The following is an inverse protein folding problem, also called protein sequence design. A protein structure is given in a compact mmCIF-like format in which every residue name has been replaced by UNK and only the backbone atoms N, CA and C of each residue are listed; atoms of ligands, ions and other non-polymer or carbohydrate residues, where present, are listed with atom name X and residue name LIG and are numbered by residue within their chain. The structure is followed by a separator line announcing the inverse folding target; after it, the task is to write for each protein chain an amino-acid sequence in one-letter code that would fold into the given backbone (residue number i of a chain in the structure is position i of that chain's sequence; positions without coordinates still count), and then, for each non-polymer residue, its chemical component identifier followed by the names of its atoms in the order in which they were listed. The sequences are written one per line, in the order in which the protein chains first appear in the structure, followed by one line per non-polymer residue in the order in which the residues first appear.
data_IF_864339129515
#
_entry.id   IF_864339129515
#
_cell.length_a   1.000
_cell.length_b   1.000
_cell.length_c   1.000
_cell.angle_alpha   90.00
_cell.angle_beta   90.00
_cell.angle_gamma   90.00
#
_symmetry.space_group_name_H-M   'P 1'
#
loop_
_entity.id
_entity.type
_entity.pdbx_description
1 polymer ?
#
# COMPACT_ATOMS: atom_id res chain seq x y z
N UNK A 1 6.74 -0.27 -22.94
CA UNK A 1 7.52 0.73 -23.12
C UNK A 1 6.91 1.30 -21.53
N UNK A 2 7.68 1.07 -20.59
CA UNK A 2 7.15 2.12 -19.46
C UNK A 2 7.42 3.82 -19.55
N UNK A 3 6.20 4.42 -19.62
CA UNK A 3 6.48 5.72 -19.59
C UNK A 3 6.98 6.35 -18.19
N UNK A 4 7.92 7.00 -17.63
CA UNK A 4 8.13 7.30 -16.12
C UNK A 4 7.00 8.54 -16.09
N UNK A 5 6.48 8.51 -14.50
CA UNK A 5 5.70 9.22 -14.55
C UNK A 5 6.17 11.10 -14.30
N UNK A 6 5.88 11.60 -15.62
CA UNK A 6 6.88 12.77 -15.58
C UNK A 6 6.56 13.82 -14.68
N UNK A 7 7.63 14.37 -14.18
CA UNK A 7 8.39 15.11 -13.08
C UNK A 7 7.61 15.24 -11.10
N UNK A 8 8.12 13.42 -10.99
CA UNK A 8 8.20 13.19 -9.82
C UNK A 8 9.61 12.30 -9.50
N UNK A 9 10.20 12.54 -8.69
CA UNK A 9 11.08 11.59 -8.34
C UNK A 9 10.96 10.71 -7.06
N UNK A 10 11.45 9.50 -7.01
CA UNK A 10 11.39 8.15 -6.05
C UNK A 10 12.36 8.05 -5.35
N UNK A 11 12.33 8.31 -4.04
CA UNK A 11 13.15 7.74 -3.24
C UNK A 11 12.81 6.58 -2.31
N UNK A 12 14.14 6.30 -1.48
CA UNK A 12 13.75 5.82 -0.14
C UNK A 12 13.10 6.66 1.00
N UNK A 13 12.48 6.28 2.12
CA UNK A 13 12.20 7.40 3.14
C UNK A 13 13.33 7.27 4.00
N UNK A 14 12.92 8.57 4.74
CA UNK A 14 13.45 8.94 5.78
C UNK A 14 12.70 8.98 7.20
N UNK A 15 13.23 8.90 8.43
CA UNK A 15 12.34 9.05 9.53
C UNK A 15 11.95 10.30 9.79
N UNK A 16 12.59 11.63 9.09
CA UNK A 16 11.72 12.73 8.81
C UNK A 16 10.59 12.87 8.03
N UNK A 17 10.46 12.46 7.22
CA UNK A 17 9.00 12.05 6.34
C UNK A 17 7.91 11.92 7.11
N UNK A 18 7.92 10.79 8.14
CA UNK A 18 6.73 10.53 8.99
C UNK A 18 5.95 11.53 9.61
N UNK A 19 6.25 12.95 9.93
CA UNK A 19 5.52 14.14 10.42
C UNK A 19 4.73 14.61 9.17
N UNK A 20 5.35 15.14 7.56
CA UNK A 20 4.95 15.16 6.37
C UNK A 20 3.75 14.52 6.16
N UNK A 21 3.74 13.18 6.22
CA UNK A 21 3.14 12.40 5.69
C UNK A 21 1.87 11.83 6.72
N UNK A 22 1.93 12.01 7.92
CA UNK A 22 0.81 11.87 9.10
C UNK A 22 -0.24 12.68 9.29
N UNK A 23 0.51 13.81 9.10
CA UNK A 23 -0.41 15.60 8.81
C UNK A 23 -0.93 15.31 7.27
N UNK A 24 -0.93 14.57 6.83
CA UNK A 24 -1.97 14.34 5.28
C UNK A 24 -2.72 13.13 5.12
N UNK A 25 -2.18 12.20 5.23
CA UNK A 25 -3.10 10.96 5.61
C UNK A 25 -4.08 10.69 5.54
N UNK A 26 -4.57 11.06 6.86
CA UNK A 26 -6.20 11.02 7.17
C UNK A 26 -7.21 12.00 6.03
N UNK A 27 -6.14 13.05 5.38
CA UNK A 27 -7.36 13.67 4.18
C UNK A 27 -7.04 13.15 3.02
N UNK A 28 -5.86 12.24 2.38
CA UNK A 28 -6.49 11.71 1.22
C UNK A 28 -7.06 10.65 1.73
N UNK A 29 -7.30 10.04 2.63
CA UNK A 29 -8.50 9.05 3.13
C UNK A 29 -9.52 9.75 3.30
N UNK A 30 -10.07 10.98 2.86
CA UNK A 30 -11.35 11.46 3.28
C UNK A 30 -11.85 11.58 4.86
N UNK A 31 -10.48 12.13 5.21
CA UNK A 31 -11.15 12.27 7.07
C UNK A 31 -11.08 11.12 8.22
N UNK A 32 -10.71 10.15 7.60
CA UNK A 32 -10.42 8.63 7.86
C UNK A 32 -9.01 8.58 8.84
N UNK A 33 -9.39 8.14 10.09
CA UNK A 33 -8.13 8.15 11.05
C UNK A 33 -6.76 7.12 10.74
N UNK A 34 -6.42 7.13 9.44
CA UNK A 34 -5.20 6.53 8.57
C UNK A 34 -3.63 7.02 9.41
N UNK A 35 -3.59 8.15 10.24
CA UNK A 35 -2.16 8.44 10.85
C UNK A 35 -2.26 7.60 12.11
N UNK A 36 -2.85 6.54 12.42
CA UNK A 36 -2.71 5.70 13.48
C UNK A 36 -2.41 4.06 13.03
N UNK A 37 -2.59 4.19 11.80
CA UNK A 37 -1.78 2.90 11.27
C UNK A 37 -0.34 2.89 10.63
N UNK A 38 0.32 4.42 10.82
CA UNK A 38 1.38 4.52 10.79
C UNK A 38 2.63 5.10 11.59
N UNK A 39 2.87 4.10 12.46
CA UNK A 39 3.80 4.96 13.86
C UNK A 39 5.14 4.62 12.82
N UNK A 40 5.81 5.61 13.61
CA UNK A 40 7.87 6.15 12.94
C UNK A 40 8.06 4.77 12.93
N UNK A 41 7.83 3.62 13.47
CA UNK A 41 8.45 2.73 13.10
C UNK A 41 8.77 2.07 11.62
N UNK A 42 7.72 2.68 10.76
CA UNK A 42 8.10 2.27 9.15
C UNK A 42 8.91 2.84 8.53
N UNK A 43 8.68 4.37 8.74
CA UNK A 43 10.27 5.07 8.49
C UNK A 43 11.29 4.92 9.45
N UNK A 44 11.68 4.64 10.51
CA UNK A 44 12.81 4.03 11.07
C UNK A 44 13.40 1.82 10.79
N UNK A 45 12.88 1.27 10.22
CA UNK A 45 12.75 -0.22 10.13
C UNK A 45 12.39 -0.43 8.47
N UNK A 46 11.83 -0.31 8.19
CA UNK A 46 11.06 -0.85 6.56
C UNK A 46 11.79 0.38 5.58
N UNK A 47 12.30 0.89 5.85
CA UNK A 47 12.51 1.64 4.35
C UNK A 47 13.59 1.45 3.27
N UNK A 48 14.00 0.23 3.45
CA UNK A 48 14.69 -1.04 2.69
C UNK A 48 13.61 -1.29 1.31
N UNK A 49 12.62 -1.36 1.89
CA UNK A 49 10.89 -2.20 0.98
C UNK A 49 10.12 -1.34 0.94
N UNK A 50 10.42 -0.10 1.40
CA UNK A 50 9.42 1.45 1.32
C UNK A 50 9.91 2.86 0.53
N UNK A 51 8.56 3.24 0.02
CA UNK A 51 9.28 3.94 -1.62
C UNK A 51 8.25 5.58 -1.04
N UNK A 52 8.96 6.94 -1.20
CA UNK A 52 8.35 7.89 -1.77
C UNK A 52 8.33 8.52 -3.00
N UNK A 53 7.09 8.73 -3.30
CA UNK A 53 7.23 9.73 -4.59
C UNK A 53 7.51 11.13 -4.22
N UNK A 54 8.17 12.06 -4.74
CA UNK A 54 7.96 13.49 -4.90
C UNK A 54 7.36 14.06 -6.00
N UNK A 55 7.16 15.31 -5.82
CA UNK A 55 6.90 16.30 -6.69
C UNK A 55 8.57 16.98 -7.22
N UNK A 56 9.10 17.91 -7.88
CA UNK A 56 9.97 18.72 -7.97
C UNK A 56 9.93 19.79 -7.33
N UNK A 57 8.88 19.97 -6.54
CA UNK A 57 8.72 21.20 -5.67
C UNK A 57 9.12 20.46 -4.00
N UNK A 58 9.50 19.24 -4.07
CA UNK A 58 9.36 18.24 -2.86
C UNK A 58 8.52 17.82 -1.91
N UNK A 59 7.52 18.33 -2.68
CA UNK A 59 6.04 18.02 -1.91
C UNK A 59 5.94 16.33 -2.49
N UNK A 60 5.34 15.93 -1.16
CA UNK A 60 5.10 14.05 -1.33
C UNK A 60 3.77 13.63 -1.96
N UNK A 61 3.87 13.23 -3.32
CA UNK A 61 3.02 12.70 -4.35
C UNK A 61 2.39 11.46 -3.50
N UNK A 62 2.92 10.75 -3.02
CA UNK A 62 2.56 9.52 -2.50
C UNK A 62 3.65 8.65 -1.76
N UNK A 63 3.41 7.52 -1.37
CA UNK A 63 4.16 6.70 -0.37
C UNK A 63 4.17 4.72 -0.85
N UNK A 64 4.18 4.48 -0.16
CA UNK A 64 3.95 2.59 -0.16
C UNK A 64 5.33 2.37 1.38
N UNK A 65 4.25 1.58 1.78
CA UNK A 65 5.31 1.74 2.95
C UNK A 65 5.11 0.16 3.03
N UNK A 66 5.78 -1.01 2.92
CA UNK A 66 5.36 -2.45 2.92
C UNK A 66 7.07 -3.27 3.47
N UNK A 67 6.94 -4.64 3.41
CA UNK A 67 8.17 -5.78 3.89
C UNK A 67 8.04 -6.82 3.66
N UNK A 68 9.05 -7.35 3.49
CA UNK A 68 9.53 -8.98 3.53
C UNK A 68 9.02 -9.77 4.55
N UNK A 69 8.05 -10.74 4.61
CA UNK A 69 7.56 -11.30 6.06
C UNK A 69 8.73 -12.30 6.75
N UNK A 70 8.92 -12.21 7.97
CA UNK A 70 10.29 -12.60 8.28
C UNK A 70 9.90 -13.79 8.70
N UNK A 71 8.77 -14.54 8.58
CA UNK A 71 8.03 -15.55 9.08
C UNK A 71 8.02 -16.20 7.67
N UNK A 72 7.47 -15.91 6.90
CA UNK A 72 7.59 -16.38 5.34
C UNK A 72 8.51 -16.05 4.12
N UNK A 73 9.49 -15.68 4.02
CA UNK A 73 10.21 -15.30 3.64
C UNK A 73 10.08 -15.10 2.11
N UNK A 74 9.27 -15.85 1.85
CA UNK A 74 9.10 -16.08 -0.04
C UNK A 74 7.76 -15.02 -0.08
N UNK A 75 6.78 -14.71 0.78
CA UNK A 75 5.63 -13.61 0.88
C UNK A 75 6.76 -12.31 1.47
N UNK A 76 5.61 -10.83 0.64
CA UNK A 76 6.02 -9.96 1.08
C UNK A 76 4.33 -9.05 1.24
N UNK A 77 4.21 -8.15 1.79
CA UNK A 77 3.24 -7.68 2.98
C UNK A 77 2.97 -5.78 2.29
N UNK A 78 2.66 -5.23 2.08
CA UNK A 78 2.22 -3.68 1.80
C UNK A 78 1.47 -3.15 2.85
N UNK A 79 1.92 -2.32 3.71
CA UNK A 79 0.93 -2.13 4.54
C UNK A 79 0.26 -1.11 4.34
N UNK A 80 0.19 -0.08 3.47
CA UNK A 80 -0.23 0.92 2.99
C UNK A 80 0.85 1.46 1.54
N UNK A 81 -0.60 2.03 0.93
CA UNK A 81 0.02 2.60 -0.06
C UNK A 81 -1.03 4.01 -0.44
N UNK A 82 -0.48 4.85 -0.81
CA UNK A 82 -0.94 6.55 -1.00
C UNK A 82 -0.94 7.16 -1.69
N UNK A 83 -1.95 7.54 -2.64
CA UNK A 83 -1.40 8.60 -3.35
C UNK A 83 -2.27 9.59 -3.21
N UNK A 84 -1.39 11.41 -3.04
CA UNK A 84 -1.95 12.50 -3.36
C UNK A 84 -3.34 12.90 -4.06
N UNK A 85 -4.50 13.02 -3.60
CA UNK A 85 -6.07 12.98 -4.55
C UNK A 85 -6.13 13.73 -5.63
N UNK A 86 -5.14 14.81 -5.38
CA UNK A 86 -4.75 15.94 -6.72
C UNK A 86 -3.92 15.08 -7.81
N UNK A 87 -2.92 14.28 -7.65
CA UNK A 87 -2.14 13.55 -8.22
C UNK A 87 -2.90 12.22 -8.95
N UNK A 88 -3.88 11.99 -8.41
CA UNK A 88 -4.45 10.60 -8.91
C UNK A 88 -4.33 10.03 -10.50
N UNK A 89 -4.85 8.99 -10.86
CA UNK A 89 -4.61 8.66 -12.55
C UNK A 89 -3.58 9.02 -13.32
N UNK A 90 -2.14 9.29 -12.28
CA UNK A 90 -0.85 9.68 -13.13
C UNK A 90 -0.04 8.55 -12.59
N UNK A 91 -0.52 7.20 -12.47
CA UNK A 91 0.41 5.87 -12.58
C UNK A 91 1.08 5.92 -10.91
N UNK A 92 1.25 6.95 -10.50
CA UNK A 92 2.04 7.15 -8.82
C UNK A 92 2.01 5.34 -7.90
N UNK A 93 0.51 5.32 -7.86
CA UNK A 93 0.59 3.92 -6.75
C UNK A 93 1.48 2.24 -7.89
N UNK A 94 1.36 2.85 -8.95
CA UNK A 94 1.69 1.28 -10.15
C UNK A 94 2.97 1.72 -9.96
N UNK A 95 3.71 3.07 -10.06
CA UNK A 95 5.50 3.10 -9.76
C UNK A 95 6.04 2.59 -8.65
N UNK A 96 5.21 2.64 -8.00
CA UNK A 96 5.50 2.91 -6.20
C UNK A 96 5.40 0.87 -5.85
N UNK A 97 4.35 0.30 -6.78
CA UNK A 97 4.34 -1.12 -7.00
C UNK A 97 5.05 -1.77 -7.59
N UNK A 98 5.61 -0.94 -8.60
CA UNK A 98 6.88 -1.68 -9.45
C UNK A 98 8.10 -1.92 -8.90
N UNK A 99 8.60 -0.84 -7.92
CA UNK A 99 9.87 -0.50 -7.55
C UNK A 99 9.70 -1.66 -6.00
N UNK A 100 8.72 -1.96 -5.84
CA UNK A 100 8.14 -2.39 -4.59
C UNK A 100 8.84 -4.14 -4.81
N UNK A 101 8.11 -3.98 -5.87
CA UNK A 101 8.16 -5.53 -6.45
C UNK A 101 9.66 -5.88 -6.63
N UNK A 102 9.90 -5.22 -7.77
CA UNK A 102 11.48 -5.05 -7.72
C UNK A 102 12.11 -5.65 -6.42
N UNK A 103 12.24 -4.88 -5.53
CA UNK A 103 12.83 -4.63 -4.92
C UNK A 103 12.66 -6.12 -3.57
N UNK A 104 11.42 -6.88 -3.36
CA UNK A 104 11.15 -7.89 -3.08
C UNK A 104 11.68 -9.17 -3.67
N UNK A 105 11.40 -9.09 -5.15
CA UNK A 105 11.66 -10.51 -6.04
C UNK A 105 13.39 -10.17 -5.81
N UNK A 106 14.44 -9.48 -5.67
CA UNK A 106 15.46 -9.72 -5.37
C UNK A 106 15.51 -10.01 -4.40
N UNK A 107 14.89 -10.38 -3.79
CA UNK A 107 14.72 -10.97 -2.46
C UNK A 107 14.50 -12.23 -1.92
N UNK A 108 14.04 -12.78 -3.36
CA UNK A 108 13.02 -14.51 -3.21
C UNK A 108 11.40 -14.49 -2.91
N UNK A 109 11.12 -12.99 -2.63
CA UNK A 109 9.74 -12.89 -2.94
C UNK A 109 8.89 -13.48 -4.35
N UNK A 110 7.28 -14.21 -3.88
CA UNK A 110 7.09 -14.63 -5.38
C UNK A 110 5.93 -14.03 -4.48
N UNK A 111 5.15 -13.88 -3.71
CA UNK A 111 3.74 -13.38 -3.23
C UNK A 111 3.73 -12.38 -2.54
N UNK A 112 3.16 -11.50 -2.89
CA UNK A 112 2.80 -10.12 -1.95
C UNK A 112 1.21 -9.97 -1.44
N UNK A 113 0.35 -9.94 -0.54
CA UNK A 113 -0.20 -9.44 0.10
C UNK A 113 -0.77 -8.33 0.99
N UNK A 114 -1.72 -7.74 0.48
CA UNK A 114 -2.50 -6.67 1.51
C UNK A 114 -3.69 -6.86 1.93
N UNK A 115 -4.79 -5.94 2.72
CA UNK A 115 -6.10 -6.12 3.28
C UNK A 115 -6.04 -4.44 2.93
N UNK A 116 -7.46 -4.80 2.96
CA UNK A 116 -8.31 -3.19 3.09
C UNK A 116 -9.69 -3.57 3.48
N UNK A 117 -10.49 -2.58 4.06
CA UNK A 117 -11.68 -2.57 4.56
C UNK A 117 -12.58 -3.30 3.37
N UNK A 118 -13.50 -3.86 3.28
CA UNK A 118 -14.30 -4.50 2.25
C UNK A 118 -14.90 -3.37 1.26
N UNK A 119 -15.75 -2.45 2.48
CA UNK A 119 -16.35 -0.82 1.94
C UNK A 119 -15.40 -0.20 0.85
N UNK A 120 -14.06 0.05 1.21
CA UNK A 120 -13.17 0.56 0.13
C UNK A 120 -13.12 0.30 -1.28
N UNK A 121 -14.12 0.24 -2.01
CA UNK A 121 -14.58 0.00 -3.62
C UNK A 121 -13.12 0.95 -4.41
N UNK A 122 -12.38 1.82 -3.92
CA UNK A 122 -10.94 2.39 -4.72
C UNK A 122 -9.99 1.91 -4.57
N UNK A 123 -9.87 1.13 -3.09
CA UNK A 123 -8.60 0.21 -2.81
C UNK A 123 -8.61 -0.91 -3.66
N UNK A 124 -9.87 -1.50 -3.75
CA UNK A 124 -9.99 -3.18 -4.14
C UNK A 124 -9.89 -3.02 -5.67
N UNK A 125 -10.57 -1.67 -6.47
CA UNK A 125 -10.60 -1.81 -8.02
C UNK A 125 -9.06 -1.49 -8.51
N UNK A 126 -8.48 -0.59 -7.37
CA UNK A 126 -7.08 0.28 -7.90
C UNK A 126 -5.94 -0.76 -7.66
N UNK A 127 -6.18 -2.35 -6.90
CA UNK A 127 -5.46 -3.14 -6.73
C UNK A 127 -5.79 -3.88 -7.92
N UNK A 128 -6.80 -4.60 -8.19
CA UNK A 128 -7.37 -5.39 -8.91
C UNK A 128 -6.50 -4.73 -10.22
N UNK A 129 -6.44 -3.71 -10.59
CA UNK A 129 -5.74 -3.03 -11.83
C UNK A 129 -4.39 -3.16 -11.68
N UNK A 130 -3.77 -3.32 -10.80
CA UNK A 130 -2.18 -3.84 -10.20
C UNK A 130 -2.11 -4.87 -10.19
N UNK A 131 -2.98 -5.97 -10.52
CA UNK A 131 -2.86 -7.37 -11.09
C UNK A 131 -3.24 -8.51 -9.33
N UNK A 132 -3.63 -7.42 -8.77
CA UNK A 132 -3.96 -8.42 -7.28
C UNK A 132 -5.80 -9.22 -7.74
N UNK A 133 -5.74 -10.49 -6.76
CA UNK A 133 -6.82 -10.74 -6.38
C UNK A 133 -7.45 -10.76 -5.12
N UNK A 134 -8.80 -10.88 -5.16
CA UNK A 134 -9.01 -11.02 -3.81
C UNK A 134 -9.23 -12.64 -2.93
N UNK A 135 -8.53 -12.41 -1.93
CA UNK A 135 -8.68 -13.90 -1.72
C UNK A 135 -10.09 -14.82 -1.50
N UNK A 136 -10.57 -15.63 -1.51
CA UNK A 136 -11.86 -16.19 -1.35
C UNK A 136 -11.48 -18.26 -0.60
N UNK A 137 -12.56 -18.15 0.35
CA UNK A 137 -12.19 -19.85 0.72
C UNK A 137 -12.84 -19.38 2.17
N UNK A 138 -12.47 -20.69 2.78
CA UNK A 138 -13.18 -20.86 4.30
C UNK A 138 -12.74 -19.68 5.45
N UNK A 139 -13.91 -19.04 5.33
CA UNK A 139 -14.06 -18.03 6.58
C UNK A 139 -14.80 -16.68 5.77
N UNK A 140 -14.64 -16.57 4.45
CA UNK A 140 -14.89 -15.44 4.29
C UNK A 140 -16.09 -15.78 3.53
N UNK A 141 -16.98 -14.42 3.56
CA UNK A 141 -18.19 -14.16 3.47
C UNK A 141 -18.28 -12.55 2.80
N UNK A 142 -19.16 -12.16 1.47
CA UNK A 142 -19.19 -11.11 0.97
C UNK A 142 -19.95 -9.84 1.76
N UNK A 143 -19.00 -8.85 2.08
CA UNK A 143 -19.14 -8.09 2.89
C UNK A 143 -18.99 -6.51 2.01
N UNK A 144 -20.20 -5.27 2.28
CA UNK A 144 -20.48 -4.44 0.92
C UNK A 144 -20.27 -4.88 -0.12
N UNK A 145 -20.40 -6.64 -0.79
CA UNK A 145 -20.30 -6.62 -2.14
C UNK A 145 -18.65 -7.44 -2.11
N UNK A 146 -17.62 -7.92 -1.46
CA UNK A 146 -16.61 -7.65 -1.46
C UNK A 146 -16.10 -8.94 -0.32
N UNK A 147 -15.80 -10.03 -1.19
CA UNK A 147 -15.43 -11.28 -0.50
C UNK A 147 -14.60 -10.86 0.92
N UNK A 148 -14.54 -10.90 2.22
CA UNK A 148 -13.43 -10.54 3.25
C UNK A 148 -13.94 -11.68 4.18
N UNK A 149 -12.96 -11.21 5.27
CA UNK A 149 -13.11 -11.86 6.88
C UNK A 149 -13.68 -11.05 7.82
N UNK A 150 -15.15 -11.40 8.12
CA UNK A 150 -14.95 -10.70 9.27
C UNK A 150 -14.38 -10.46 10.61
N UNK A 151 -14.51 -9.64 11.27
CA UNK A 151 -13.51 -8.94 12.90
C UNK A 151 -12.37 -9.56 12.49
N UNK A 152 -11.92 -9.25 11.41
CA UNK A 152 -10.54 -9.60 11.47
C UNK A 152 -9.33 -9.61 12.17
N UNK A 153 -9.39 -8.05 12.40
CA UNK A 153 -8.47 -7.28 13.21
C UNK A 153 -9.01 -7.22 14.54
N UNK A 154 -10.38 -7.25 15.09
CA UNK A 154 -10.75 -6.39 16.20
C UNK A 154 -12.08 -7.22 16.12
N UNK A 155 -13.44 -6.76 16.51
CA UNK A 155 -14.55 -6.74 16.34
C UNK A 155 -15.11 -5.64 15.51
N UNK A 156 -15.61 -5.96 14.45
CA UNK A 156 -15.96 -4.30 13.42
C UNK A 156 -14.81 -4.20 12.44
N UNK A 157 -13.95 -4.88 12.58
CA UNK A 157 -12.43 -4.30 11.34
C UNK A 157 -12.66 -5.69 10.56
N UNK A 158 -13.37 -6.06 9.84
CA UNK A 158 -13.62 -6.44 8.46
C UNK A 158 -12.27 -6.11 7.62
N UNK A 159 -11.39 -7.44 7.23
CA UNK A 159 -10.48 -6.95 6.22
C UNK A 159 -11.05 -7.92 4.92
N UNK A 160 -10.92 -7.25 3.92
CA UNK A 160 -10.76 -7.98 2.23
C UNK A 160 -8.80 -8.38 2.04
N UNK A 161 -8.92 -9.77 2.11
CA UNK A 161 -7.47 -10.15 1.56
C UNK A 161 -7.38 -9.24 0.12
N UNK A 162 -6.03 -9.03 -0.19
CA UNK A 162 -5.71 -8.62 -2.16
C UNK A 162 -4.29 -9.93 -2.08
N UNK A 163 -4.21 -10.18 -2.85
CA UNK A 163 -3.21 -11.17 -3.01
C UNK A 163 -2.68 -11.30 -4.73
N UNK A 164 -1.05 -11.32 -4.78
CA UNK A 164 -0.34 -11.07 -5.84
C UNK A 164 0.95 -11.91 -6.06
N UNK A 165 0.31 -12.85 -7.29
CA UNK A 165 1.98 -13.59 -7.27
C UNK A 165 2.68 -12.46 -8.20
N UNK A 166 3.80 -12.94 -8.03
CA UNK A 166 5.41 -11.84 -8.67
C UNK A 166 6.11 -13.22 -9.40
#
# INVERSE_FOLDING_TARGET
VEHPVTGLTFRRPTESDHGPIVDRVDDWWGGRRMHDLLPRLWFQHFTGTSWIAETETGAIAGFLVGFVSPDRPDEAYVHMVATNPNLRRRGVARELYDRFIVDVRGRGVRRIHAVTWPGNRVSVHAHRALGFSLATGPGTRPIHGTPAYQDYDAPGEDRAHLVRDI
#
